data_IF_025242820358
#
_entry.id   IF_025242820358
#
_cell.length_a   1.000
_cell.length_b   1.000
_cell.length_c   1.000
_cell.angle_alpha   90.00
_cell.angle_beta   90.00
_cell.angle_gamma   90.00
#
_symmetry.space_group_name_H-M   'P 1'
#
loop_
_entity.id
_entity.type
_entity.pdbx_description
1 polymer ?
#
# COMPACT_ATOMS: atom_id res chain seq x y z
N UNK A 1 -15.76 38.08 43.27
CA UNK A 1 -16.63 37.85 42.16
C UNK A 1 -15.97 36.93 41.13
N UNK A 2 -16.76 36.06 41.26
CA UNK A 2 -15.81 34.54 40.24
C UNK A 2 -15.84 35.11 38.84
N UNK A 3 -14.29 34.93 38.17
CA UNK A 3 -13.91 34.69 37.21
C UNK A 3 -14.15 33.21 36.62
N UNK A 4 -14.96 32.71 36.03
CA UNK A 4 -15.21 31.71 35.00
C UNK A 4 -14.36 31.42 34.29
N UNK A 5 -13.20 30.29 34.26
CA UNK A 5 -12.26 30.41 33.58
C UNK A 5 -12.90 29.41 32.62
N UNK A 6 -13.39 29.87 31.20
CA UNK A 6 -13.88 28.72 30.38
C UNK A 6 -12.77 28.11 29.31
N UNK A 7 -12.55 26.71 29.80
CA UNK A 7 -11.81 25.36 28.96
C UNK A 7 -12.15 25.71 27.58
N UNK A 8 -11.73 25.73 26.46
CA UNK A 8 -12.41 25.38 24.99
C UNK A 8 -11.42 24.09 24.86
N UNK A 9 -12.50 22.83 25.13
CA UNK A 9 -11.65 21.65 24.83
C UNK A 9 -11.79 21.46 23.52
N UNK A 10 -10.73 21.64 22.72
CA UNK A 10 -10.49 21.38 21.23
C UNK A 10 -10.94 19.54 21.26
N UNK A 11 -11.83 19.55 20.74
CA UNK A 11 -12.20 18.10 20.07
C UNK A 11 -11.66 18.15 19.30
N UNK A 12 -10.71 17.48 18.89
CA UNK A 12 -9.75 16.52 18.23
C UNK A 12 -11.11 16.11 16.90
N UNK A 13 -11.56 16.09 15.95
CA UNK A 13 -11.87 15.33 14.93
C UNK A 13 -10.86 14.87 14.12
N UNK A 14 -10.35 13.67 14.42
CA UNK A 14 -9.66 13.04 13.19
C UNK A 14 -10.96 12.17 12.67
N UNK A 15 -10.70 12.87 11.45
CA UNK A 15 -11.53 12.30 10.04
C UNK A 15 -10.65 11.26 9.50
N UNK A 16 -10.23 10.29 10.03
CA UNK A 16 -9.48 8.98 9.47
C UNK A 16 -10.58 7.90 8.96
N UNK A 17 -11.24 8.12 7.81
CA UNK A 17 -12.02 6.95 7.05
C UNK A 17 -12.65 7.34 5.83
N UNK A 18 -12.06 7.78 4.95
CA UNK A 18 -12.58 7.61 3.89
C UNK A 18 -11.89 7.30 2.37
N UNK A 19 -11.15 6.18 2.61
CA UNK A 19 -10.63 5.60 1.51
C UNK A 19 -11.17 4.97 0.54
N UNK A 20 -12.51 4.25 0.91
CA UNK A 20 -12.93 3.32 0.44
C UNK A 20 -14.54 4.05 0.27
N UNK A 21 -14.57 5.31 0.39
CA UNK A 21 -16.07 5.81 0.30
C UNK A 21 -17.06 5.42 -0.47
N UNK A 22 -18.18 4.06 -0.65
CA UNK A 22 -18.95 3.73 -1.48
C UNK A 22 -18.43 2.87 -2.54
N UNK A 23 -17.60 2.40 -1.49
CA UNK A 23 -17.59 0.34 -2.45
C UNK A 23 -18.62 -0.40 -1.35
N UNK A 24 -19.49 -1.09 -2.11
CA UNK A 24 -20.42 -1.72 -1.46
C UNK A 24 -20.25 -3.40 -1.79
N UNK A 25 -19.30 -3.49 -2.23
CA UNK A 25 -18.79 -5.03 -2.36
C UNK A 25 -17.97 -5.27 -1.58
N UNK A 26 -18.13 -6.21 -0.31
CA UNK A 26 -17.24 -6.76 0.61
C UNK A 26 -15.61 -6.78 0.28
N UNK A 27 -15.85 -7.84 -1.13
CA UNK A 27 -14.49 -8.92 -1.38
C UNK A 27 -13.47 -7.75 -2.18
N UNK A 28 -14.55 -6.81 -2.67
CA UNK A 28 -13.60 -5.45 -3.79
C UNK A 28 -13.26 -4.34 -2.30
N UNK A 29 -13.78 -4.56 -1.49
CA UNK A 29 -13.52 -3.63 -0.73
C UNK A 29 -12.01 -4.24 0.77
N UNK A 30 -11.79 -5.74 0.70
CA UNK A 30 -11.24 -6.40 1.32
C UNK A 30 -10.08 -6.09 0.29
N UNK A 31 -9.45 -6.10 -1.16
CA UNK A 31 -8.82 -6.32 -1.40
C UNK A 31 -8.22 -4.53 -1.93
N UNK A 32 -8.82 -3.97 -1.96
CA UNK A 32 -8.69 -2.41 -1.94
C UNK A 32 -7.76 -1.69 -0.45
N UNK A 33 -8.07 -2.88 0.67
CA UNK A 33 -7.77 -2.40 1.84
C UNK A 33 -6.31 -2.84 2.05
N UNK A 34 -6.18 -3.84 1.31
CA UNK A 34 -4.31 -4.77 0.95
C UNK A 34 -3.52 -3.97 0.31
N UNK A 35 -4.23 -2.94 -1.12
CA UNK A 35 -3.62 -2.50 -1.85
C UNK A 35 -3.19 -0.97 -1.19
N UNK A 36 -3.94 -0.29 -0.51
CA UNK A 36 -3.95 0.91 0.22
C UNK A 36 -2.93 0.69 1.13
N UNK A 37 -3.05 -0.23 1.66
CA UNK A 37 -1.88 -0.83 2.87
C UNK A 37 -0.48 -0.70 2.36
N UNK A 38 -0.39 -1.54 1.28
CA UNK A 38 0.89 -1.55 0.49
C UNK A 38 1.47 0.01 -0.10
N UNK A 39 0.63 0.84 -0.36
CA UNK A 39 0.56 1.80 -0.93
C UNK A 39 1.03 2.88 0.08
N UNK A 40 0.35 2.66 1.60
CA UNK A 40 1.10 3.76 2.28
C UNK A 40 2.22 3.03 2.99
N UNK A 41 2.63 1.90 3.37
CA UNK A 41 3.96 1.35 3.39
C UNK A 41 4.95 2.55 2.29
N UNK A 42 4.50 2.20 1.12
CA UNK A 42 5.40 2.76 0.04
C UNK A 42 5.97 3.82 0.25
N UNK A 43 4.60 5.25 0.85
CA UNK A 43 4.74 6.14 0.88
C UNK A 43 5.86 6.65 2.18
N UNK A 44 6.26 5.49 2.83
CA UNK A 44 7.02 5.68 4.35
C UNK A 44 8.31 5.56 3.83
N UNK A 45 9.13 4.78 2.68
CA UNK A 45 10.08 4.71 2.22
C UNK A 45 9.82 5.83 1.31
N UNK A 46 8.99 6.08 0.38
CA UNK A 46 9.20 7.15 -0.64
C UNK A 46 9.32 9.04 -0.52
N UNK A 47 8.93 8.81 1.26
CA UNK A 47 9.15 10.31 1.88
C UNK A 47 10.34 10.68 2.41
N UNK A 48 10.85 9.25 3.18
CA UNK A 48 12.41 9.05 2.92
C UNK A 48 13.35 9.30 2.11
N UNK A 49 13.19 8.90 0.77
CA UNK A 49 13.58 8.54 -0.38
C UNK A 49 13.91 10.45 -1.07
N UNK A 50 12.58 11.11 -0.66
CA UNK A 50 12.47 12.33 -1.13
C UNK A 50 12.90 13.49 -0.16
N UNK A 51 13.33 13.18 0.94
CA UNK A 51 14.00 14.05 2.51
C UNK A 51 13.03 15.07 2.63
N UNK A 52 11.72 14.26 2.68
CA UNK A 52 10.25 14.70 3.30
C UNK A 52 10.52 14.62 4.86
N UNK A 53 10.71 12.95 4.92
CA UNK A 53 11.19 12.41 5.96
C UNK A 53 12.62 12.35 6.44
N UNK A 54 13.23 12.47 7.73
CA UNK A 54 14.23 11.78 8.06
C UNK A 54 14.61 10.58 8.02
N UNK A 55 15.58 9.93 7.28
CA UNK A 55 16.06 8.76 7.09
C UNK A 55 16.33 8.16 8.68
N UNK A 56 15.21 6.91 8.46
CA UNK A 56 14.93 5.46 9.31
C UNK A 56 15.19 4.76 8.78
N UNK A 57 16.34 4.05 8.93
CA UNK A 57 16.64 2.33 8.39
C UNK A 57 15.88 1.36 8.42
N UNK A 58 15.25 1.19 10.23
CA UNK A 58 14.77 0.58 10.81
C UNK A 58 12.84 0.17 10.28
N UNK A 59 12.40 1.79 10.34
CA UNK A 59 11.28 2.48 9.90
C UNK A 59 11.48 2.00 7.68
N UNK A 60 12.36 1.84 7.32
CA UNK A 60 12.38 1.68 5.80
C UNK A 60 11.99 0.15 6.19
N UNK A 61 12.89 -0.43 7.13
CA UNK A 61 12.88 -1.74 6.36
C UNK A 61 11.87 -2.52 7.21
N UNK A 62 11.18 -2.17 8.15
CA UNK A 62 9.74 -2.39 8.54
C UNK A 62 8.74 -2.22 7.77
N UNK A 63 8.51 -1.21 7.09
CA UNK A 63 7.93 -0.66 5.87
C UNK A 63 7.46 -1.61 4.71
N UNK A 64 9.00 -2.34 4.35
CA UNK A 64 9.63 -3.78 3.66
C UNK A 64 8.70 -4.53 3.79
N UNK A 65 9.36 -4.74 5.31
CA UNK A 65 8.30 -5.71 5.30
C UNK A 65 6.63 -6.42 5.24
N UNK A 66 6.26 -5.35 5.77
CA UNK A 66 4.71 -4.87 5.61
C UNK A 66 4.52 -5.19 4.21
N UNK A 67 4.80 -4.33 3.25
CA UNK A 67 4.70 -4.69 1.85
C UNK A 67 4.71 -5.84 1.32
N UNK A 68 5.76 -6.82 1.22
CA UNK A 68 6.02 -7.98 1.41
C UNK A 68 4.76 -8.61 1.74
N UNK A 69 4.43 -8.66 3.37
CA UNK A 69 3.45 -9.38 3.96
C UNK A 69 2.04 -8.98 3.24
N UNK A 70 1.55 -7.93 2.67
CA UNK A 70 0.47 -7.76 2.09
C UNK A 70 0.38 -7.92 0.38
N UNK A 71 1.94 -8.24 0.29
CA UNK A 71 2.24 -8.45 -1.57
C UNK A 71 1.46 -9.77 -1.32
N UNK A 72 1.97 -10.69 -0.69
CA UNK A 72 1.44 -12.13 -0.72
C UNK A 72 -0.32 -12.48 -0.58
N UNK A 73 -0.67 -11.23 -0.09
CA UNK A 73 -2.56 -11.41 -0.29
C UNK A 73 -3.05 -11.08 -1.40
N UNK A 74 -2.12 -10.41 -2.04
CA UNK A 74 -2.89 -10.09 -3.29
C UNK A 74 -3.40 -11.08 -4.13
N UNK A 75 -3.31 -12.17 -4.09
CA UNK A 75 -3.92 -13.04 -5.08
C UNK A 75 -4.98 -13.92 -4.67
N UNK A 76 -4.77 -14.04 -2.86
CA UNK A 76 -5.56 -14.73 -2.32
C UNK A 76 -7.42 -13.71 -2.49
N UNK A 77 -6.82 -12.30 -2.36
CA UNK A 77 -7.79 -11.17 -2.48
C UNK A 77 -8.32 -11.37 -3.70
N UNK A 78 -8.11 -11.63 -4.54
CA UNK A 78 -8.80 -11.75 -5.92
C UNK A 78 -9.01 -13.01 -6.48
N UNK A 79 -9.61 -13.87 -6.08
CA UNK A 79 -9.92 -14.78 -6.23
C UNK A 79 -11.17 -15.27 -6.44
N UNK A 80 -12.11 -14.75 -5.46
CA UNK A 80 -13.47 -14.03 -5.90
C UNK A 80 -13.78 -12.89 -6.54
N UNK A 81 -14.23 -13.53 -8.46
CA UNK A 81 -14.45 -12.39 -9.06
C UNK A 81 -15.32 -11.93 -8.72
N UNK A 82 -15.47 -10.56 -8.32
CA UNK A 82 -16.02 -9.25 -7.82
C UNK A 82 -15.78 -7.91 -8.46
N UNK A 83 -17.36 -7.38 -8.26
CA UNK A 83 -16.99 -6.35 -9.27
C UNK A 83 -17.47 -5.21 -8.10
N UNK A 84 -17.41 -4.27 -8.25
CA UNK A 84 -18.30 -2.77 -7.70
C UNK A 84 -17.48 -1.60 -8.70
N UNK A 85 -18.57 -0.51 -9.26
CA UNK A 85 -18.24 0.79 -9.65
C UNK A 85 -16.93 1.49 -9.62
N UNK A 86 -16.42 1.21 -8.28
CA UNK A 86 -15.18 1.99 -7.77
C UNK A 86 -14.22 1.26 -7.81
N UNK A 87 -13.94 -0.13 -8.24
CA UNK A 87 -12.87 -1.01 -8.77
C UNK A 87 -12.18 -0.57 -9.97
N UNK A 88 -10.95 -0.39 -9.75
CA UNK A 88 -9.82 -0.29 -10.80
C UNK A 88 -9.44 -1.73 -11.13
N UNK A 89 -9.94 -2.72 -10.67
CA UNK A 89 -9.50 -3.71 -11.17
C UNK A 89 -10.15 -4.64 -12.41
N UNK A 90 -9.28 -4.91 -13.50
CA UNK A 90 -9.80 -4.75 -15.14
C UNK A 90 -10.34 -6.17 -14.85
N UNK A 91 -11.20 -6.87 -15.63
CA UNK A 91 -11.86 -8.17 -15.82
C UNK A 91 -11.01 -9.15 -16.71
N UNK A 92 -9.91 -8.86 -17.10
CA UNK A 92 -8.68 -9.58 -17.82
C UNK A 92 -7.96 -10.16 -16.55
N UNK A 93 -7.92 -9.93 -15.81
CA UNK A 93 -7.35 -10.30 -14.51
C UNK A 93 -7.88 -11.75 -14.12
N UNK A 94 -9.35 -12.31 -13.72
CA UNK A 94 -9.34 -13.46 -13.92
C UNK A 94 -9.63 -14.23 -15.15
N UNK A 95 -9.58 -13.88 -16.30
CA UNK A 95 -8.93 -14.58 -17.86
C UNK A 95 -7.14 -15.26 -17.70
N UNK A 96 -6.60 -14.11 -17.10
CA UNK A 96 -4.81 -14.19 -17.25
C UNK A 96 -4.75 -14.58 -15.51
N UNK A 97 -5.06 -15.43 -14.96
CA UNK A 97 -4.75 -15.63 -13.57
C UNK A 97 -3.55 -15.96 -13.34
N UNK A 98 -3.12 -16.72 -13.96
CA UNK A 98 -1.57 -17.40 -13.70
C UNK A 98 -0.63 -16.20 -13.83
N UNK A 99 -0.67 -15.29 -14.60
CA UNK A 99 0.35 -13.83 -14.61
C UNK A 99 -0.02 -13.36 -13.61
N UNK A 100 -1.17 -12.91 -13.27
CA UNK A 100 -1.26 -11.72 -12.42
C UNK A 100 -0.98 -12.13 -10.71
N UNK A 101 -1.70 -13.64 -10.84
CA UNK A 101 -1.12 -14.23 -9.22
C UNK A 101 0.81 -14.28 -9.50
N UNK A 102 1.35 -15.00 -10.71
CA UNK A 102 2.60 -14.36 -10.47
C UNK A 102 3.17 -13.00 -10.78
N UNK A 103 2.52 -12.04 -10.78
CA UNK A 103 3.12 -11.01 -10.97
C UNK A 103 2.84 -10.18 -8.95
N UNK A 104 1.78 -10.73 -8.44
CA UNK A 104 1.85 -10.65 -7.04
C UNK A 104 2.79 -11.09 -6.33
N UNK A 105 3.44 -12.36 -6.61
CA UNK A 105 4.11 -13.48 -6.10
C UNK A 105 5.31 -12.43 -6.28
N UNK A 106 6.49 -12.29 -7.74
CA UNK A 106 7.31 -11.34 -8.02
C UNK A 106 7.32 -10.08 -7.24
N UNK A 107 6.31 -9.46 -7.05
CA UNK A 107 6.53 -8.28 -6.12
C UNK A 107 6.43 -9.05 -4.70
N UNK A 108 5.80 -9.62 -4.02
CA UNK A 108 6.17 -10.29 -2.32
C UNK A 108 8.31 -10.23 -2.60
N UNK A 109 8.51 -11.29 -3.27
CA UNK A 109 10.04 -12.11 -3.49
C UNK A 109 10.71 -10.66 -3.77
N UNK A 110 10.63 -9.59 -4.48
CA UNK A 110 11.25 -8.28 -5.04
C UNK A 110 11.39 -7.72 -3.76
N UNK A 111 10.27 -7.56 -2.86
CA UNK A 111 10.42 -6.96 -1.88
C UNK A 111 10.94 -7.29 -0.25
N UNK A 112 11.06 -9.11 -0.26
CA UNK A 112 11.30 -9.18 0.36
C UNK A 112 12.98 -9.79 0.56
N UNK A 113 13.57 -9.59 -0.66
CA UNK A 113 15.06 -9.61 -0.81
C UNK A 113 15.86 -8.34 -0.73
N UNK A 114 14.83 -7.16 -0.32
CA UNK A 114 15.62 -6.06 0.05
C UNK A 114 15.42 -5.82 1.94
N UNK A 115 14.59 -6.56 2.42
CA UNK A 115 14.59 -6.59 3.60
C UNK A 115 15.68 -6.84 4.38
N UNK A 116 16.24 -5.51 5.24
CA UNK A 116 17.31 -5.54 5.41
C UNK A 116 18.55 -4.98 4.69
N UNK A 117 18.63 -4.62 3.53
CA UNK A 117 19.38 -4.33 3.09
C UNK A 117 19.26 -2.72 2.86
N UNK A 118 17.76 -1.89 3.39
CA UNK A 118 18.33 -0.48 3.81
C UNK A 118 18.98 0.16 4.81
N UNK A 119 20.55 0.43 4.45
CA UNK A 119 21.42 0.58 5.88
C UNK A 119 21.67 2.60 5.86
N UNK A 120 21.58 2.57 4.44
CA UNK A 120 21.93 4.20 3.85
C UNK A 120 20.93 4.96 3.51
N UNK A 121 20.73 6.48 3.47
CA UNK A 121 19.37 7.08 2.73
C UNK A 121 19.87 6.41 1.22
N UNK A 122 21.15 6.49 0.86
CA UNK A 122 21.59 5.89 -0.86
C UNK A 122 21.06 4.79 -0.90
N UNK A 123 20.23 3.72 -0.35
CA UNK A 123 19.70 2.38 -0.48
C UNK A 123 18.34 2.49 -1.21
N UNK A 124 17.47 3.76 -0.64
CA UNK A 124 16.05 4.03 -0.79
C UNK A 124 15.75 4.12 -2.08
N UNK A 125 16.84 4.77 -3.15
CA UNK A 125 15.96 4.67 -4.06
C UNK A 125 16.26 3.62 -5.36
N UNK A 126 17.00 3.00 -5.05
CA UNK A 126 17.09 1.76 -5.82
C UNK A 126 16.44 0.97 -5.33
N UNK A 127 15.86 0.69 -4.12
CA UNK A 127 14.85 -0.10 -3.79
C UNK A 127 13.41 -0.28 -3.88
N UNK A 128 13.30 1.55 -4.13
CA UNK A 128 11.68 2.02 -4.48
C UNK A 128 11.86 1.90 -6.16
N UNK A 129 12.76 1.43 -7.03
CA UNK A 129 13.00 1.43 -8.38
C UNK A 129 12.29 -0.09 -8.82
N UNK A 130 13.26 -0.84 -7.86
CA UNK A 130 13.46 -2.03 -7.86
C UNK A 130 11.52 -2.71 -8.08
N UNK A 131 10.95 -2.25 -6.56
CA UNK A 131 9.57 -2.46 -6.56
C UNK A 131 8.72 -1.88 -7.03
N UNK A 132 9.00 -0.44 -7.13
CA UNK A 132 7.96 0.07 -8.64
C UNK A 132 7.91 -0.48 -10.15
N UNK A 133 8.53 -0.82 -10.11
CA UNK A 133 8.83 -1.53 -11.17
C UNK A 133 7.91 -3.10 -11.20
N UNK A 134 7.84 -3.65 -10.79
CA UNK A 134 7.04 -4.72 -10.34
C UNK A 134 5.83 -4.04 -10.08
N UNK A 135 4.50 -3.10 -9.04
CA UNK A 135 4.03 -2.39 -9.24
C UNK A 135 3.56 -2.07 -10.78
N UNK A 136 4.50 -1.37 -11.41
CA UNK A 136 4.06 -0.88 -13.12
C UNK A 136 3.72 -2.23 -13.71
N UNK A 137 4.70 -3.42 -14.14
CA UNK A 137 4.26 -4.36 -14.52
C UNK A 137 2.89 -4.85 -14.49
N UNK A 138 2.63 -4.80 -13.02
CA UNK A 138 1.25 -5.54 -12.88
C UNK A 138 -0.17 -4.63 -13.33
N UNK A 139 -0.12 -3.22 -12.81
CA UNK A 139 -0.75 -2.17 -13.14
C UNK A 139 -0.97 -1.92 -14.49
N UNK A 140 0.15 -2.19 -15.48
CA UNK A 140 -0.24 -1.40 -16.82
C UNK A 140 -1.52 -2.41 -17.27
N UNK A 141 -1.60 -3.61 -16.79
CA UNK A 141 -2.37 -4.67 -17.31
C UNK A 141 -3.46 -5.04 -16.57
N UNK A 142 -3.86 -4.62 -15.52
CA UNK A 142 -4.89 -5.29 -14.74
C UNK A 142 -5.15 -4.05 -14.18
N UNK A 143 -4.91 -2.83 -13.97
CA UNK A 143 -5.72 -1.81 -13.61
C UNK A 143 -5.68 -0.73 -14.49
N UNK A 144 -6.83 0.01 -13.92
CA UNK A 144 -7.07 1.28 -15.01
C UNK A 144 -6.88 2.59 -14.16
#
# INVERSE_FOLDING_TARGET
MKKATIAVTLIALGTAALAHGGVKNKDVMARMEVMKTIGDQMKIVGSMAKGQTAFDAAAANAALTEVAAQAAQIAPMFETQAEDPKSEALPIIWQQWDDFAKLASDTEIATEALIGSITTEADLAPALGKIGGTCKACHSKYRE
#
